data_IF_367462611103
#
_entry.id   IF_367462611103
#
_cell.length_a   1.000
_cell.length_b   1.000
_cell.length_c   1.000
_cell.angle_alpha   90.00
_cell.angle_beta   90.00
_cell.angle_gamma   90.00
#
_symmetry.space_group_name_H-M   'P 1'
#
loop_
_entity.id
_entity.type
_entity.pdbx_description
1 polymer ?
#
# COMPACT_ATOMS: atom_id res chain seq x y z
N UNK A 1 -65.80 27.80 -40.58
CA UNK A 1 -64.94 28.29 -39.25
C UNK A 1 -64.44 27.00 -38.55
N UNK A 2 -62.77 26.71 -38.71
CA UNK A 2 -62.50 25.12 -38.46
C UNK A 2 -61.10 25.81 -37.02
N UNK A 3 -60.65 25.91 -35.79
CA UNK A 3 -60.67 26.24 -35.07
C UNK A 3 -59.52 24.99 -34.75
N UNK A 4 -58.07 25.27 -35.19
CA UNK A 4 -56.96 24.94 -35.15
C UNK A 4 -56.33 24.73 -33.69
N UNK A 5 -56.06 23.44 -32.92
CA UNK A 5 -55.59 23.43 -31.37
C UNK A 5 -54.56 23.11 -31.96
N UNK A 6 -53.51 23.72 -31.72
CA UNK A 6 -51.84 23.86 -31.24
C UNK A 6 -51.48 22.99 -29.92
N UNK A 7 -51.24 21.87 -30.17
CA UNK A 7 -50.36 21.05 -28.84
C UNK A 7 -49.13 21.47 -29.25
N UNK A 8 -48.56 21.92 -27.99
CA UNK A 8 -47.22 22.28 -27.63
C UNK A 8 -46.70 21.26 -26.94
N UNK A 9 -45.48 20.17 -27.26
CA UNK A 9 -45.05 19.50 -26.58
C UNK A 9 -43.61 19.85 -26.02
N UNK A 10 -43.90 20.29 -24.58
CA UNK A 10 -42.10 20.34 -24.28
C UNK A 10 -41.41 19.29 -23.99
N UNK A 11 -40.20 19.24 -24.17
CA UNK A 11 -39.70 18.71 -24.39
C UNK A 11 -39.02 18.98 -23.21
N UNK A 12 -38.83 18.31 -22.18
CA UNK A 12 -37.76 18.29 -21.02
C UNK A 12 -36.28 17.85 -21.06
N UNK A 13 -35.61 18.58 -21.45
CA UNK A 13 -33.95 18.53 -21.63
C UNK A 13 -33.33 17.60 -20.06
N UNK A 14 -33.89 16.25 -20.18
CA UNK A 14 -32.62 15.61 -18.78
C UNK A 14 -31.39 16.15 -18.92
N UNK A 15 -30.80 17.23 -18.80
CA UNK A 15 -29.63 17.63 -18.16
C UNK A 15 -28.62 16.13 -17.42
N UNK A 16 -27.78 15.68 -17.86
CA UNK A 16 -27.06 14.44 -17.79
C UNK A 16 -26.34 14.70 -15.94
N UNK A 17 -26.57 14.50 -14.81
CA UNK A 17 -26.02 15.19 -13.53
C UNK A 17 -24.62 14.41 -14.03
N UNK A 18 -23.79 14.98 -13.78
CA UNK A 18 -22.25 14.55 -14.13
C UNK A 18 -21.97 13.79 -13.03
N UNK A 19 -21.93 12.90 -12.42
CA UNK A 19 -21.18 11.63 -11.73
C UNK A 19 -19.64 12.24 -11.77
N UNK A 20 -19.44 13.03 -10.66
CA UNK A 20 -17.68 13.22 -10.50
C UNK A 20 -17.28 12.12 -10.03
N UNK A 21 -16.76 11.24 -10.98
CA UNK A 21 -15.75 10.34 -10.83
C UNK A 21 -14.50 10.61 -9.45
N UNK A 22 -15.22 10.03 -8.36
CA UNK A 22 -14.32 9.99 -7.15
C UNK A 22 -13.27 9.42 -8.15
N UNK A 23 -11.96 9.98 -7.25
CA UNK A 23 -10.67 9.67 -7.72
C UNK A 23 -10.21 8.44 -7.09
N UNK A 24 -9.69 7.20 -7.81
CA UNK A 24 -9.57 5.77 -7.49
C UNK A 24 -8.67 6.42 -5.86
N UNK A 25 -8.97 5.27 -4.94
CA UNK A 25 -8.17 5.52 -3.82
C UNK A 25 -6.98 4.97 -4.03
N UNK A 26 -5.39 6.13 -3.85
CA UNK A 26 -4.01 5.62 -4.23
C UNK A 26 -3.43 5.02 -2.95
N UNK A 27 -1.93 5.00 -3.20
CA UNK A 27 -0.78 4.83 -2.30
C UNK A 27 -0.16 5.44 -2.78
N UNK A 28 0.32 6.56 -2.09
CA UNK A 28 1.72 7.25 -2.67
C UNK A 28 3.05 7.21 -1.66
N UNK A 29 4.27 6.92 -2.25
CA UNK A 29 5.77 6.67 -1.75
C UNK A 29 6.44 8.06 -2.05
N UNK A 30 6.97 7.95 -1.06
CA UNK A 30 7.53 9.17 -0.61
C UNK A 30 9.16 8.95 -0.63
N UNK A 31 10.55 9.12 -1.57
CA UNK A 31 11.31 8.62 -0.61
C UNK A 31 12.29 9.77 0.53
N UNK A 32 12.38 9.57 1.32
CA UNK A 32 13.08 10.46 2.50
C UNK A 32 14.39 10.70 2.59
N UNK A 33 15.40 9.74 2.34
CA UNK A 33 16.75 9.54 2.26
C UNK A 33 17.01 8.26 1.32
N UNK A 34 18.44 8.44 0.90
CA UNK A 34 18.81 7.48 0.10
C UNK A 34 20.54 7.05 -0.12
N UNK A 35 21.03 6.19 0.22
CA UNK A 35 22.13 5.91 0.19
C UNK A 35 22.77 4.61 -1.23
N UNK A 36 23.64 5.07 -2.06
CA UNK A 36 23.87 4.11 -2.71
C UNK A 36 25.32 3.35 -3.24
N UNK A 37 25.97 3.70 -2.10
CA UNK A 37 26.89 2.50 -2.07
C UNK A 37 27.37 2.74 -0.07
N UNK A 38 26.41 1.58 -0.34
CA UNK A 38 26.21 1.28 1.20
C UNK A 38 27.90 -0.49 1.58
N UNK A 39 28.81 1.05 2.59
CA UNK A 39 29.63 0.21 2.93
C UNK A 39 29.00 -1.21 3.80
N UNK A 40 30.05 -1.80 3.47
CA UNK A 40 29.47 -3.52 4.04
C UNK A 40 27.77 -4.19 3.29
N UNK A 41 27.77 -3.79 2.17
CA UNK A 41 26.53 -3.75 1.39
C UNK A 41 26.64 -3.79 -0.01
N UNK A 42 27.63 -4.04 -0.04
CA UNK A 42 27.81 -3.94 -2.14
C UNK A 42 26.87 -3.93 -2.92
N UNK A 43 26.48 -3.18 -4.00
CA UNK A 43 25.43 -3.75 -4.88
C UNK A 43 24.21 -3.56 -4.65
N UNK A 44 24.45 -2.59 -3.33
CA UNK A 44 22.91 -2.39 -2.15
C UNK A 44 22.49 -0.76 -1.95
N UNK A 45 21.29 -0.79 -2.39
CA UNK A 45 20.94 0.80 -2.34
C UNK A 45 20.04 1.25 -0.64
N UNK A 46 20.28 1.49 0.09
CA UNK A 46 19.56 1.73 1.23
C UNK A 46 18.64 2.84 0.92
N UNK A 47 17.10 3.09 1.29
CA UNK A 47 16.08 3.90 0.99
C UNK A 47 15.40 4.33 2.42
N UNK A 48 14.82 5.02 2.93
CA UNK A 48 13.45 5.75 4.15
C UNK A 48 13.33 6.29 3.22
N UNK A 49 11.70 5.70 3.40
CA UNK A 49 10.58 6.25 2.16
C UNK A 49 9.74 6.35 3.47
N UNK A 50 8.40 7.53 3.05
CA UNK A 50 7.01 7.23 3.77
C UNK A 50 6.05 6.87 3.29
N UNK A 51 5.52 5.95 3.25
CA UNK A 51 4.12 5.42 2.37
C UNK A 51 2.55 5.97 2.69
N UNK A 52 1.83 6.84 2.44
CA UNK A 52 0.15 6.89 2.56
C UNK A 52 -0.46 6.24 1.68
N UNK A 53 -0.91 5.37 2.01
CA UNK A 53 -1.79 4.57 1.82
C UNK A 53 -3.14 4.62 2.20
N UNK A 54 -4.10 5.63 1.17
CA UNK A 54 -5.50 6.27 1.36
C UNK A 54 -6.47 5.08 1.76
N UNK A 55 -7.71 5.09 2.49
CA UNK A 55 -8.92 4.51 3.17
C UNK A 55 -9.33 4.03 1.10
N UNK A 56 -9.56 2.46 1.07
CA UNK A 56 -9.80 1.29 0.07
C UNK A 56 -8.84 1.63 -0.85
N UNK A 57 -7.88 2.10 -0.63
CA UNK A 57 -6.43 1.62 -1.32
C UNK A 57 -5.67 0.54 -1.48
N UNK A 58 -4.95 -0.01 -2.56
CA UNK A 58 -4.18 -1.35 -2.58
C UNK A 58 -3.31 -1.61 -2.70
N UNK A 59 -2.35 -2.25 -2.22
CA UNK A 59 -0.87 -2.16 -3.04
C UNK A 59 -1.00 -3.69 -3.62
N UNK A 60 -1.03 -3.57 -4.63
CA UNK A 60 -1.14 -5.03 -5.13
C UNK A 60 0.42 -5.82 -5.14
N UNK A 61 -0.22 -7.09 -5.17
CA UNK A 61 0.83 -8.45 -5.35
C UNK A 61 2.02 -8.30 -5.42
N UNK A 62 3.34 -8.39 -4.75
CA UNK A 62 4.23 -8.05 -4.92
C UNK A 62 5.23 -8.43 -4.58
N UNK A 63 6.70 -8.38 -4.73
CA UNK A 63 7.64 -8.95 -3.63
C UNK A 63 8.62 -7.81 -3.82
N UNK A 64 9.81 -7.75 -2.87
CA UNK A 64 10.93 -6.67 -3.12
C UNK A 64 12.86 -7.55 -3.14
N UNK A 65 13.50 -7.04 -3.74
CA UNK A 65 15.09 -7.56 -4.64
C UNK A 65 15.62 -7.25 -3.11
N UNK A 66 15.19 -7.43 -2.29
CA UNK A 66 15.93 -7.25 -0.85
C UNK A 66 15.13 -7.05 0.37
N UNK A 67 15.86 -6.67 1.58
CA UNK A 67 15.03 -6.80 2.76
C UNK A 67 14.15 -5.55 2.87
N UNK A 68 13.51 -5.12 3.48
CA UNK A 68 12.34 -4.23 4.13
C UNK A 68 12.00 -4.85 5.63
N UNK A 69 11.94 -3.71 5.78
CA UNK A 69 11.33 -2.60 6.92
C UNK A 69 10.20 -1.82 7.39
N UNK A 70 9.52 -2.39 7.70
CA UNK A 70 8.01 -1.57 7.29
C UNK A 70 7.40 -1.15 9.18
N UNK A 71 7.82 -0.33 9.31
CA UNK A 71 6.52 0.40 10.77
C UNK A 71 5.49 1.15 10.42
N UNK A 72 3.95 0.54 10.85
CA UNK A 72 3.12 1.34 11.29
C UNK A 72 3.20 2.43 12.10
N UNK A 73 3.14 3.86 11.42
CA UNK A 73 2.88 4.92 12.19
C UNK A 73 1.38 5.68 12.69
N UNK A 74 0.27 5.22 11.29
CA UNK A 74 -0.95 5.35 11.85
C UNK A 74 -1.78 4.40 11.22
N UNK A 75 -2.98 4.49 11.79
CA UNK A 75 -4.11 3.57 10.89
C UNK A 75 -3.53 1.88 10.97
N UNK A 76 -4.21 1.17 9.92
CA UNK A 76 -4.11 -0.28 10.38
C UNK A 76 -4.05 -0.64 9.11
N UNK A 77 -3.07 -1.23 9.11
CA UNK A 77 -2.50 -2.39 7.33
C UNK A 77 -3.27 -3.37 7.38
N UNK A 78 -3.47 -3.70 6.20
CA UNK A 78 -4.39 -5.26 5.99
C UNK A 78 -3.36 -5.88 5.41
N UNK A 79 -2.60 -6.65 5.84
CA UNK A 79 -0.96 -7.17 5.11
C UNK A 79 -1.72 -9.11 5.30
N UNK A 80 -1.59 -9.44 3.18
CA UNK A 80 -1.83 -10.71 3.04
C UNK A 80 -0.54 -11.57 2.86
N UNK A 81 0.53 -12.26 3.14
CA UNK A 81 1.26 -12.88 2.37
C UNK A 81 0.86 -14.12 1.53
N UNK A 82 1.32 -13.99 0.74
CA UNK A 82 0.88 -15.04 -0.33
C UNK A 82 1.98 -16.08 -0.80
N UNK A 83 3.66 -16.01 -0.46
CA UNK A 83 4.87 -16.60 -1.07
C UNK A 83 5.72 -16.56 0.44
N UNK A 84 6.17 -17.23 0.60
CA UNK A 84 7.02 -17.15 2.15
C UNK A 84 5.86 -16.70 3.26
N UNK A 85 6.76 -15.73 4.16
CA UNK A 85 6.35 -15.20 5.33
C UNK A 85 6.88 -13.85 5.68
N UNK A 86 6.30 -12.90 6.29
CA UNK A 86 6.36 -12.08 6.87
C UNK A 86 6.62 -12.40 8.40
N UNK A 87 7.92 -11.34 9.14
CA UNK A 87 7.92 -11.36 10.62
C UNK A 87 7.32 -10.36 11.12
N UNK A 88 6.42 -10.52 11.80
CA UNK A 88 5.63 -9.63 12.90
C UNK A 88 6.03 -9.10 13.86
N UNK A 89 6.63 -7.88 14.59
CA UNK A 89 6.97 -7.29 15.65
C UNK A 89 6.21 -6.12 16.27
N UNK A 90 6.24 -5.82 17.71
CA UNK A 90 5.66 -5.07 18.12
C UNK A 90 6.86 -4.80 19.57
N UNK A 91 6.30 -3.74 20.15
CA UNK A 91 7.74 -3.32 21.65
C UNK A 91 8.17 -2.19 21.28
N UNK A 92 9.22 -1.83 22.09
CA UNK A 92 10.31 -1.14 22.16
C UNK A 92 11.48 -1.68 20.96
N UNK A 93 11.90 -1.11 19.86
CA UNK A 93 12.42 -1.85 18.98
C UNK A 93 14.17 -1.98 19.41
N UNK A 94 14.52 -1.03 20.25
CA UNK A 94 15.55 -0.71 20.72
C UNK A 94 15.60 -1.49 22.61
N UNK A 95 14.31 -1.41 23.03
CA UNK A 95 14.90 -1.79 24.44
C UNK A 95 14.20 -3.14 24.84
N UNK A 96 12.86 -3.30 24.00
CA UNK A 96 12.10 -4.61 24.60
C UNK A 96 11.49 -5.25 22.84
N UNK A 97 12.04 -5.55 21.91
CA UNK A 97 11.74 -5.99 20.21
C UNK A 97 10.84 -7.11 21.19
N UNK A 98 9.49 -7.33 20.64
CA UNK A 98 8.67 -8.38 20.86
C UNK A 98 8.27 -9.07 19.39
N UNK A 99 8.62 -10.23 19.34
CA UNK A 99 8.13 -11.23 18.21
C UNK A 99 6.56 -11.15 18.22
N UNK A 100 6.28 -10.90 17.82
CA UNK A 100 4.58 -11.41 17.56
C UNK A 100 3.91 -13.15 16.87
N UNK A 101 4.29 -13.23 15.92
CA UNK A 101 4.14 -14.18 15.13
C UNK A 101 5.12 -14.05 13.54
N UNK A 102 4.82 -15.30 13.00
CA UNK A 102 5.08 -15.24 11.25
C UNK A 102 3.68 -15.01 11.02
N UNK A 103 3.60 -14.14 9.54
CA UNK A 103 2.61 -14.25 8.67
C UNK A 103 2.84 -15.01 7.70
N UNK A 104 2.65 -16.23 7.91
CA UNK A 104 2.34 -16.89 6.72
C UNK A 104 1.90 -16.92 5.58
N UNK A 105 2.52 -18.10 4.35
CA UNK A 105 1.93 -17.85 2.73
C UNK A 105 0.14 -18.09 3.29
N UNK A 106 -0.62 -17.54 2.37
CA UNK A 106 -2.39 -17.60 2.69
C UNK A 106 -2.97 -17.03 3.90
N UNK A 107 -2.05 -16.46 4.70
CA UNK A 107 -2.42 -15.80 6.02
C UNK A 107 -2.99 -14.26 5.78
N UNK A 108 -3.72 -13.90 6.29
CA UNK A 108 -3.76 -11.93 6.98
C UNK A 108 -3.93 -11.48 8.19
N UNK A 109 -3.49 -10.84 7.96
CA UNK A 109 -3.38 -10.01 9.44
C UNK A 109 -3.88 -8.45 9.46
N UNK A 110 -4.48 -7.87 10.61
CA UNK A 110 -4.24 -6.42 10.64
C UNK A 110 -2.52 -6.57 11.46
N UNK A 111 -2.33 -4.95 10.97
CA UNK A 111 -0.66 -4.47 11.48
C UNK A 111 -1.11 -2.96 11.94
N UNK A 112 -0.88 -2.76 13.39
CA UNK A 112 -1.26 -2.07 14.10
C UNK A 112 -0.25 -0.68 14.11
N UNK A 113 -0.88 0.57 14.29
CA UNK A 113 0.72 1.68 14.91
C UNK A 113 1.35 0.69 15.78
N UNK A 114 2.35 1.24 15.90
CA UNK A 114 3.76 0.87 16.71
C UNK A 114 4.36 -0.77 15.86
N UNK A 115 3.46 -1.18 15.48
CA UNK A 115 3.93 -2.39 15.35
C UNK A 115 4.96 -2.94 13.54
N UNK A 116 5.83 -3.75 13.52
CA UNK A 116 6.66 -3.57 11.97
C UNK A 116 6.77 -4.70 11.50
N UNK A 117 6.91 -4.83 10.53
CA UNK A 117 6.88 -6.18 9.83
C UNK A 117 8.76 -6.24 9.13
N UNK A 118 9.08 -7.33 9.08
CA UNK A 118 10.39 -7.65 8.20
C UNK A 118 9.88 -8.69 6.81
N UNK A 119 10.36 -7.77 5.75
CA UNK A 119 10.50 -9.25 4.74
C UNK A 119 11.30 -9.52 4.31
N UNK A 120 11.50 -10.43 3.49
CA UNK A 120 12.80 -10.89 2.93
C UNK A 120 12.42 -10.97 1.70
N UNK A 121 13.49 -11.06 0.71
CA UNK A 121 13.62 -10.95 -1.03
C UNK A 121 12.41 -11.96 -1.38
N UNK A 122 12.16 -13.16 -0.71
CA UNK A 122 11.50 -14.53 -1.14
C UNK A 122 10.21 -13.84 -1.35
N UNK A 123 9.75 -13.05 -0.02
CA UNK A 123 7.88 -13.32 0.13
C UNK A 123 6.96 -12.37 -1.22
N UNK A 124 6.60 -12.91 -1.25
CA UNK A 124 5.12 -12.13 -2.39
C UNK A 124 4.06 -11.94 -1.12
N UNK A 125 3.72 -10.81 -1.37
CA UNK A 125 2.46 -10.14 -0.30
C UNK A 125 1.72 -9.07 -1.08
N UNK A 126 0.39 -8.33 -0.14
CA UNK A 126 -0.39 -7.71 -0.96
C UNK A 126 -0.58 -7.07 0.15
N UNK A 127 -1.03 -5.85 0.39
CA UNK A 127 -1.46 -5.23 1.72
C UNK A 127 -2.63 -4.21 0.47
N UNK A 128 -3.60 -3.64 2.10
CA UNK A 128 -4.92 -2.70 1.59
C UNK A 128 -5.13 -2.22 2.82
N UNK A 129 -5.66 -1.07 3.02
CA UNK A 129 -6.19 0.03 3.88
C UNK A 129 -7.50 -0.12 3.84
N UNK A 130 -8.12 -1.21 4.66
CA UNK A 130 -9.81 -1.64 5.22
C UNK A 130 -10.62 -0.52 5.93
N UNK A 131 -9.54 0.50 6.11
CA UNK A 131 -10.26 1.18 7.15
C UNK A 131 -10.67 2.66 6.41
N UNK A 132 -11.31 3.54 7.39
CA UNK A 132 -11.89 4.98 7.00
C UNK A 132 -10.75 6.13 7.19
N UNK A 133 -9.32 5.81 7.79
CA UNK A 133 -8.43 7.20 7.74
C UNK A 133 -7.19 6.51 7.15
N UNK A 134 -6.65 7.37 6.94
CA UNK A 134 -4.98 6.98 6.04
C UNK A 134 -3.69 6.01 6.98
N UNK A 135 -3.42 4.98 6.15
CA UNK A 135 -1.97 4.29 7.23
C UNK A 135 -1.41 4.96 6.72
N UNK A 136 -0.22 5.03 7.61
CA UNK A 136 0.83 5.60 7.51
C UNK A 136 2.17 4.70 7.80
N UNK A 137 3.06 4.32 6.93
CA UNK A 137 4.01 3.11 6.75
C UNK A 137 5.66 4.35 6.67
N UNK A 138 6.28 3.93 7.67
CA UNK A 138 7.90 4.35 7.32
C UNK A 138 8.58 3.04 7.02
N UNK A 139 9.14 3.18 5.46
CA UNK A 139 10.29 1.80 5.18
C UNK A 139 10.97 2.22 5.44
N UNK A 140 12.35 1.15 5.64
CA UNK A 140 13.56 1.02 5.35
C UNK A 140 13.84 0.48 4.40
N UNK A 141 14.66 0.59 3.35
CA UNK A 141 14.94 -0.97 2.73
C UNK A 141 16.46 -1.18 1.88
N UNK A 142 16.76 -1.99 1.76
CA UNK A 142 17.87 -2.43 1.49
C UNK A 142 18.11 -3.21 -0.05
N UNK A 143 17.54 -2.50 -0.69
CA UNK A 143 17.28 -3.32 -2.26
C UNK A 143 18.69 -3.47 -3.09
N UNK A 144 18.59 -4.63 -3.90
CA UNK A 144 19.41 -4.18 -5.21
C UNK A 144 19.62 -3.34 -5.52
N UNK A 145 20.75 -2.74 -5.91
CA UNK A 145 21.13 -0.91 -6.62
C UNK A 145 20.64 -1.87 -8.27
N UNK A 146 19.55 -0.34 -8.50
CA UNK A 146 19.00 0.01 -9.85
C UNK A 146 17.48 -0.99 -9.69
N UNK A 147 17.13 -1.60 -8.60
CA UNK A 147 15.85 -2.18 -8.61
C UNK A 147 14.48 -1.54 -8.54
N UNK A 148 13.40 -1.80 -8.31
CA UNK A 148 12.36 -0.86 -8.18
C UNK A 148 11.98 -0.82 -6.80
N UNK A 149 11.48 -0.30 -6.18
CA UNK A 149 10.65 -0.27 -4.80
C UNK A 149 10.15 -1.41 -4.39
N UNK A 150 9.32 -1.84 -5.79
CA UNK A 150 8.49 -2.99 -5.67
C UNK A 150 8.41 -3.85 -6.69
N UNK A 151 8.59 -4.99 -7.25
CA UNK A 151 8.14 -5.87 -8.43
C UNK A 151 7.21 -5.97 -8.39
N UNK A 152 6.44 -5.90 -9.82
CA UNK A 152 5.01 -6.82 -9.68
C UNK A 152 5.19 -8.29 -9.84
N UNK A 153 4.18 -9.01 -9.28
CA UNK A 153 3.50 -10.52 -8.84
C UNK A 153 2.71 -10.47 -10.10
N UNK A 154 2.74 -11.43 -10.99
CA UNK A 154 1.72 -11.81 -11.91
C UNK A 154 0.52 -12.71 -10.92
N UNK A 155 -0.69 -12.69 -11.19
CA UNK A 155 -1.44 -13.36 -10.21
C UNK A 155 -1.42 -15.20 -10.93
N UNK A 156 -1.58 -15.82 -10.59
CA UNK A 156 -1.70 -17.24 -11.44
C UNK A 156 -3.03 -16.95 -11.84
#
# INVERSE_FOLDING_TARGET
MAAAIVVAFSLGALLPTAFGRSKAPTAVRTALARSQNVQGAPGRTMVLSKVVVEPGAQLALHHHLGTQISRIAAGTLTYTARKGFAVLHSGDAEKDPKFVRHIEAGQTAPIHPGQWLVEQPSDNHEAANRGSKPVVIYLATLLKTGAPPATPVSKP
#
